data_IF_574989855524
#
_entry.id   IF_574989855524
#
_cell.length_a   1.000
_cell.length_b   1.000
_cell.length_c   1.000
_cell.angle_alpha   90.00
_cell.angle_beta   90.00
_cell.angle_gamma   90.00
#
_symmetry.space_group_name_H-M   'P 1'
#
loop_
_entity.id
_entity.type
_entity.pdbx_description
1 polymer ?
#
# COMPACT_ATOMS: atom_id res chain seq x y z
N UNK A 1 5.93 -38.34 -52.35
CA UNK A 1 5.49 -38.18 -50.76
C UNK A 1 5.89 -37.00 -49.55
N UNK A 2 5.21 -36.84 -49.14
CA UNK A 2 4.98 -35.51 -47.77
C UNK A 2 6.64 -35.27 -47.58
N UNK A 3 6.79 -33.53 -47.07
CA UNK A 3 7.67 -32.98 -47.04
C UNK A 3 8.26 -32.58 -45.64
N UNK A 4 9.52 -32.20 -45.52
CA UNK A 4 9.80 -32.69 -43.91
C UNK A 4 9.81 -31.46 -43.34
N UNK A 5 9.41 -31.28 -41.92
CA UNK A 5 8.65 -30.28 -41.07
C UNK A 5 9.84 -29.96 -40.42
N UNK A 6 10.84 -28.82 -40.45
CA UNK A 6 11.10 -28.38 -39.41
C UNK A 6 10.58 -27.52 -38.61
N UNK A 7 10.55 -27.76 -37.29
CA UNK A 7 9.35 -26.84 -36.07
C UNK A 7 11.19 -25.80 -35.59
N UNK A 8 10.83 -25.10 -36.02
CA UNK A 8 11.65 -24.26 -35.51
C UNK A 8 11.28 -23.51 -34.00
N UNK A 9 11.83 -23.82 -33.00
CA UNK A 9 11.03 -23.57 -31.47
C UNK A 9 11.70 -22.24 -31.48
N UNK A 10 10.51 -21.51 -30.65
CA UNK A 10 10.21 -20.18 -29.66
C UNK A 10 10.90 -19.14 -29.56
N UNK A 11 10.28 -18.21 -29.81
CA UNK A 11 10.88 -16.71 -30.23
C UNK A 11 9.57 -15.83 -29.57
N UNK A 12 9.33 -15.34 -28.45
CA UNK A 12 8.49 -15.10 -27.81
C UNK A 12 9.03 -14.10 -27.16
N UNK A 13 9.99 -12.97 -27.05
CA UNK A 13 10.47 -12.08 -26.27
C UNK A 13 9.54 -11.45 -25.63
N UNK A 14 9.10 -12.18 -24.28
CA UNK A 14 8.61 -11.43 -23.14
C UNK A 14 9.48 -10.36 -22.76
N UNK A 15 9.47 -8.90 -22.91
CA UNK A 15 9.63 -7.66 -22.72
C UNK A 15 9.69 -7.84 -21.49
N UNK A 16 10.57 -7.91 -20.44
CA UNK A 16 10.46 -7.31 -18.73
C UNK A 16 9.83 -6.16 -18.57
N UNK A 17 8.55 -5.94 -18.69
CA UNK A 17 7.80 -4.50 -18.29
C UNK A 17 8.59 -4.07 -16.91
N UNK A 18 8.39 -3.33 -16.27
CA UNK A 18 8.74 -2.66 -15.42
C UNK A 18 7.89 -2.53 -14.92
N UNK A 19 7.76 -3.73 -13.69
CA UNK A 19 5.98 -3.65 -13.15
C UNK A 19 6.31 -2.49 -11.54
N UNK A 20 5.65 -1.10 -12.25
CA UNK A 20 5.58 -0.38 -10.85
C UNK A 20 4.21 -1.12 -9.84
N UNK A 21 4.82 -1.95 -9.09
CA UNK A 21 3.81 -2.35 -7.97
C UNK A 21 3.59 -0.98 -7.24
N UNK A 22 2.09 -0.35 -8.23
CA UNK A 22 1.14 0.56 -6.85
C UNK A 22 0.89 -0.01 -5.83
N UNK A 23 1.58 0.12 -4.77
CA UNK A 23 1.21 -1.08 -3.56
C UNK A 23 -0.45 -0.73 -3.22
N UNK A 24 -0.72 -1.82 -3.10
CA UNK A 24 -2.35 -1.81 -2.57
C UNK A 24 -3.03 -1.58 -1.47
N UNK A 25 -3.96 -0.39 -1.17
CA UNK A 25 -4.63 0.01 -0.25
C UNK A 25 -5.17 -1.80 0.48
N UNK A 26 -5.03 -1.43 2.05
CA UNK A 26 -4.95 -2.45 2.63
C UNK A 26 -6.89 -2.48 3.60
N UNK A 27 -7.87 -2.29 2.61
CA UNK A 27 -9.13 -2.19 3.01
C UNK A 27 -9.31 -3.36 4.68
N UNK A 28 -10.25 -2.58 5.57
CA UNK A 28 -10.32 -3.26 6.56
C UNK A 28 -9.71 -3.66 7.42
N UNK A 29 -8.14 -3.05 7.69
CA UNK A 29 -6.90 -3.84 7.89
C UNK A 29 -6.21 -2.45 8.96
N UNK A 30 -6.49 -2.78 9.96
CA UNK A 30 -5.38 -1.97 11.05
C UNK A 30 -3.73 -2.58 11.16
N UNK A 31 -3.08 -1.97 11.35
CA UNK A 31 -1.27 -2.08 11.76
C UNK A 31 -1.41 -1.67 12.87
N UNK A 32 -1.75 -2.47 14.20
CA UNK A 32 -1.53 -1.26 15.75
C UNK A 32 -0.06 -1.14 15.98
N UNK A 33 -0.08 0.24 16.63
CA UNK A 33 1.28 0.62 17.41
C UNK A 33 2.15 1.54 16.62
N UNK A 34 3.54 2.01 16.39
CA UNK A 34 4.52 2.40 16.00
C UNK A 34 4.32 3.64 15.13
N UNK A 35 2.70 4.20 16.00
CA UNK A 35 2.74 5.84 15.34
C UNK A 35 3.42 7.02 15.90
N UNK A 36 4.00 7.42 15.21
CA UNK A 36 4.58 9.10 15.47
C UNK A 36 3.94 9.78 15.55
N UNK A 37 3.21 9.76 14.56
CA UNK A 37 2.25 11.51 14.14
C UNK A 37 0.58 10.63 14.17
N UNK A 38 -0.48 11.46 14.89
CA UNK A 38 -1.38 11.69 14.11
C UNK A 38 -2.32 12.77 14.39
N UNK A 39 -2.91 13.06 13.11
CA UNK A 39 -3.65 14.26 12.84
C UNK A 39 -5.82 13.85 12.16
N UNK A 40 -6.48 14.71 12.74
CA UNK A 40 -8.05 14.52 11.91
C UNK A 40 -7.44 15.09 10.75
N UNK A 41 -8.52 14.06 9.66
CA UNK A 41 -8.64 14.35 8.32
C UNK A 41 -9.88 14.84 8.02
N UNK A 42 -9.88 16.29 7.19
CA UNK A 42 -11.04 17.12 7.10
C UNK A 42 -11.77 16.77 6.20
N UNK A 43 -11.62 15.45 5.73
CA UNK A 43 -12.08 14.57 4.50
C UNK A 43 -11.97 13.30 4.50
N UNK A 44 -12.84 12.29 4.55
CA UNK A 44 -13.12 10.98 4.84
C UNK A 44 -12.18 9.68 3.40
N UNK A 45 -10.95 10.45 3.43
CA UNK A 45 -10.90 10.11 2.18
C UNK A 45 -8.94 9.09 2.95
N UNK A 46 -9.01 8.02 2.70
CA UNK A 46 -7.71 7.13 2.92
C UNK A 46 -6.07 7.68 2.46
N UNK A 47 -6.39 8.08 1.01
CA UNK A 47 -5.39 8.60 -0.01
C UNK A 47 -4.50 9.59 0.38
N UNK A 48 -5.49 10.80 0.98
CA UNK A 48 -4.93 11.33 2.28
C UNK A 48 -3.45 11.17 2.82
N UNK A 49 -4.05 9.81 4.13
CA UNK A 49 -3.20 9.68 4.91
C UNK A 49 -2.40 8.84 3.99
N UNK A 50 -1.82 8.11 3.35
CA UNK A 50 -1.09 7.50 2.25
C UNK A 50 -0.11 8.56 1.73
N UNK A 51 -0.81 9.84 1.06
CA UNK A 51 0.13 10.41 0.59
C UNK A 51 0.82 11.34 1.64
N UNK A 52 0.24 11.67 2.66
CA UNK A 52 0.84 12.21 4.10
C UNK A 52 2.50 11.05 4.23
N UNK A 53 2.17 9.73 4.36
CA UNK A 53 3.48 8.92 4.67
C UNK A 53 4.35 8.91 3.38
N UNK A 54 3.81 9.01 2.40
CA UNK A 54 5.21 9.14 1.30
C UNK A 54 5.36 10.36 1.26
N UNK A 55 4.83 11.01 1.34
CA UNK A 55 5.48 12.78 1.65
C UNK A 55 6.43 12.45 3.16
N UNK A 56 6.67 11.81 3.78
CA UNK A 56 6.96 11.88 5.43
C UNK A 56 8.25 11.36 5.21
N UNK A 57 9.50 11.80 4.68
CA UNK A 57 11.18 10.88 5.77
C UNK A 57 11.06 9.48 6.75
N UNK A 58 9.94 9.96 7.85
CA UNK A 58 9.77 8.91 8.65
C UNK A 58 9.10 7.80 8.93
N UNK A 59 8.28 7.89 7.91
CA UNK A 59 7.22 7.33 7.40
C UNK A 59 7.46 5.59 6.99
N UNK A 60 7.24 4.78 7.35
CA UNK A 60 7.42 3.36 7.24
C UNK A 60 5.43 2.60 6.44
N UNK A 61 4.87 2.85 7.41
CA UNK A 61 3.24 2.81 7.46
C UNK A 61 2.26 3.62 7.92
N UNK A 62 1.44 3.11 7.48
CA UNK A 62 0.20 4.42 7.48
C UNK A 62 -1.24 3.73 8.43
N UNK A 63 -2.05 4.24 8.64
CA UNK A 63 -3.09 3.62 8.70
C UNK A 63 -4.00 4.59 9.09
N UNK A 64 -5.36 4.82 8.09
CA UNK A 64 -6.37 5.24 8.39
C UNK A 64 -7.36 5.11 9.30
N UNK A 65 -7.85 5.53 10.07
CA UNK A 65 -9.13 5.12 10.81
C UNK A 65 -10.10 6.37 10.04
N UNK A 66 -11.59 5.41 10.07
CA UNK A 66 -13.25 5.95 9.21
C UNK A 66 -13.61 6.33 10.52
N UNK A 67 -14.37 7.72 10.23
CA UNK A 67 -15.24 8.18 11.08
C UNK A 67 -16.06 7.57 11.31
N UNK A 68 -16.84 7.91 12.60
CA UNK A 68 -18.06 7.26 12.89
C UNK A 68 -17.89 5.67 13.37
N UNK A 69 -16.32 5.43 13.97
CA UNK A 69 -16.51 4.24 14.46
C UNK A 69 -15.93 4.54 16.36
N UNK A 70 -16.10 3.25 16.70
CA UNK A 70 -15.34 2.76 18.22
C UNK A 70 -14.02 3.84 18.32
N UNK A 71 -13.25 4.50 17.49
CA UNK A 71 -12.28 5.35 17.52
C UNK A 71 -12.30 6.67 17.35
N UNK A 72 -13.76 6.62 17.01
CA UNK A 72 -14.03 8.44 17.12
C UNK A 72 -15.11 8.82 16.33
N UNK A 73 -15.63 9.96 15.97
CA UNK A 73 -16.62 10.84 14.89
C UNK A 73 -15.62 11.09 13.80
N UNK A 74 -14.28 11.24 14.23
CA UNK A 74 -13.82 12.27 12.71
C UNK A 74 -12.64 11.29 12.46
N UNK A 75 -12.36 11.34 10.86
CA UNK A 75 -11.56 10.44 10.08
C UNK A 75 -10.04 10.94 10.45
N UNK A 76 -9.38 9.98 11.32
CA UNK A 76 -8.10 10.25 11.64
C UNK A 76 -6.88 9.54 10.87
N UNK A 77 -5.60 10.04 10.21
CA UNK A 77 -4.55 9.60 9.80
C UNK A 77 -3.42 9.23 10.89
N UNK A 78 -2.96 8.06 10.87
CA UNK A 78 -1.73 7.28 11.64
C UNK A 78 -0.93 7.17 11.55
N UNK A 79 0.39 7.89 11.15
CA UNK A 79 1.42 7.79 10.34
C UNK A 79 2.34 6.78 11.73
N UNK A 80 3.31 6.00 10.80
CA UNK A 80 3.87 4.58 11.68
C UNK A 80 5.34 4.81 11.17
N UNK A 81 6.29 4.89 12.22
CA UNK A 81 7.58 4.64 11.62
C UNK A 81 8.42 3.11 11.79
N UNK A 82 7.40 2.47 11.72
CA UNK A 82 7.86 1.00 11.45
C UNK A 82 6.58 0.10 10.78
N UNK A 83 7.17 -1.17 10.33
CA UNK A 83 5.69 -1.51 9.91
C UNK A 83 5.39 -3.13 10.58
N UNK A 84 4.55 -2.75 11.43
CA UNK A 84 3.57 -3.37 12.30
C UNK A 84 2.89 -4.70 11.33
N UNK A 85 2.51 -5.98 12.26
CA UNK A 85 2.16 -7.05 11.47
C UNK A 85 0.39 -6.65 11.40
N UNK A 86 -0.69 -6.39 10.22
CA UNK A 86 -1.49 -6.23 10.03
C UNK A 86 -2.51 -7.41 10.77
N UNK A 87 -3.65 -6.74 11.29
CA UNK A 87 -4.65 -7.51 11.61
C UNK A 87 -6.22 -7.05 10.66
N UNK A 88 -7.12 -8.14 10.60
CA UNK A 88 -8.54 -7.20 10.38
C UNK A 88 -9.11 -6.27 11.67
N UNK A 89 -9.53 -5.53 10.72
CA UNK A 89 -10.38 -4.35 11.23
C UNK A 89 -10.90 -3.58 10.64
N UNK A 90 -12.16 -3.53 10.41
CA UNK A 90 -13.55 -2.34 9.58
C UNK A 90 -13.18 -1.24 10.08
N UNK A 91 -12.95 -0.74 10.64
CA UNK A 91 -12.19 0.51 11.11
C UNK A 91 -11.42 1.29 10.20
N UNK A 92 -10.68 0.61 9.52
CA UNK A 92 -9.16 1.21 8.89
C UNK A 92 -8.95 0.75 7.48
N UNK A 93 -8.16 1.51 6.81
CA UNK A 93 -7.71 1.11 5.80
C UNK A 93 -6.33 1.74 5.96
N UNK A 94 -5.13 0.55 5.67
CA UNK A 94 -3.35 1.03 5.63
C UNK A 94 -3.05 0.71 4.93
N UNK A 95 -1.80 0.99 5.00
CA UNK A 95 -0.44 0.50 4.05
C UNK A 95 0.35 0.38 3.97
N UNK A 96 1.61 0.07 3.69
CA UNK A 96 2.89 0.44 3.84
C UNK A 96 3.73 1.32 2.42
N UNK A 97 4.19 2.04 3.35
CA UNK A 97 5.75 3.29 2.23
C UNK A 97 5.98 2.07 1.80
N UNK A 98 6.68 1.93 0.53
CA UNK A 98 7.80 1.67 -1.19
C UNK A 98 9.03 1.61 -0.37
N UNK A 99 10.09 0.64 -0.56
CA UNK A 99 11.17 0.89 -0.24
C UNK A 99 12.14 1.90 -1.58
N UNK A 100 12.12 2.66 -1.45
CA UNK A 100 13.17 3.24 -2.69
C UNK A 100 14.65 2.43 -2.83
N UNK A 101 14.24 2.08 -3.81
CA UNK A 101 15.74 1.08 -4.47
C UNK A 101 16.78 2.05 -4.51
N UNK A 102 17.77 1.97 -3.80
CA UNK A 102 18.64 2.73 -3.66
C UNK A 102 19.76 2.05 -4.86
N UNK A 103 20.12 2.54 -6.16
CA UNK A 103 20.83 2.25 -6.95
C UNK A 103 22.03 2.94 -6.54
#
# INVERSE_FOLDING_TARGET
MKKNLMLATAGFIMAFGVHVQAQAMQWNTIRPGSTFRSFNLRVAAPEACRSACLNNRYCRSWTYVKPYTLYGARPRCLLKNAVPRPRYDRCCVSGVKPRRYRY
#
